data_IF_342809930527
#
_entry.id   IF_342809930527
#
_cell.length_a   1.000
_cell.length_b   1.000
_cell.length_c   1.000
_cell.angle_alpha   90.00
_cell.angle_beta   90.00
_cell.angle_gamma   90.00
#
_symmetry.space_group_name_H-M   'P 1'
#
loop_
_entity.id
_entity.type
_entity.pdbx_description
1 polymer ?
#
# COMPACT_ATOMS: atom_id res chain seq x y z
N UNK A 1 -11.14 -18.34 -12.96
CA UNK A 1 -10.31 -17.58 -12.37
C UNK A 1 -9.29 -16.97 -13.72
N UNK A 2 -8.89 -15.92 -13.46
CA UNK A 2 -7.47 -15.51 -14.37
C UNK A 2 -6.02 -16.47 -13.90
N UNK A 3 -5.73 -16.66 -14.78
CA UNK A 3 -4.35 -18.13 -15.21
C UNK A 3 -3.20 -17.15 -14.96
N UNK A 4 -2.52 -16.24 -13.48
CA UNK A 4 -1.89 -15.36 -13.83
C UNK A 4 -0.61 -15.86 -12.84
N UNK A 5 -0.87 -16.73 -12.03
CA UNK A 5 -0.20 -17.11 -10.77
C UNK A 5 -0.01 -18.94 -11.04
N UNK A 6 1.13 -19.39 -11.29
CA UNK A 6 1.12 -20.63 -11.03
C UNK A 6 1.40 -21.09 -9.70
N UNK A 7 1.47 -22.55 -10.00
CA UNK A 7 0.65 -23.24 -9.04
C UNK A 7 2.36 -23.13 -8.31
N UNK A 8 2.73 -23.33 -6.82
CA UNK A 8 3.81 -23.08 -6.05
C UNK A 8 5.12 -21.53 -6.37
N UNK A 9 4.41 -20.90 -7.24
CA UNK A 9 5.06 -19.35 -7.90
C UNK A 9 5.44 -18.51 -6.79
N UNK A 10 6.40 -18.49 -6.32
CA UNK A 10 6.94 -17.29 -5.93
C UNK A 10 6.73 -15.67 -6.49
N UNK A 11 5.30 -15.24 -6.40
CA UNK A 11 5.04 -14.09 -7.33
C UNK A 11 4.58 -12.92 -6.49
N UNK A 12 5.16 -11.70 -6.42
CA UNK A 12 4.82 -10.17 -5.54
C UNK A 12 3.81 -9.53 -6.09
N UNK A 13 3.01 -9.51 -5.48
CA UNK A 13 2.08 -8.38 -6.09
C UNK A 13 2.54 -6.97 -7.14
N UNK A 14 3.69 -6.65 -7.16
CA UNK A 14 4.64 -5.59 -7.89
C UNK A 14 4.33 -6.65 -9.30
N UNK A 15 5.13 -7.60 -9.40
CA UNK A 15 5.40 -8.46 -10.97
C UNK A 15 4.00 -8.61 -11.26
N UNK A 16 3.06 -9.65 -10.27
CA UNK A 16 1.83 -9.27 -10.78
C UNK A 16 1.19 -8.30 -11.74
N UNK A 17 1.19 -6.98 -11.00
CA UNK A 17 0.25 -5.77 -11.79
C UNK A 17 0.82 -5.87 -12.82
N UNK A 18 2.16 -6.05 -12.75
CA UNK A 18 3.43 -5.95 -14.53
C UNK A 18 2.78 -6.95 -15.32
N UNK A 19 2.74 -8.57 -15.23
CA UNK A 19 2.34 -9.18 -15.85
C UNK A 19 0.63 -8.85 -16.49
N UNK A 20 -0.14 -8.55 -15.87
CA UNK A 20 -1.55 -7.92 -15.97
C UNK A 20 -1.62 -7.15 -16.90
N UNK A 21 -0.59 -5.80 -16.72
CA UNK A 21 -0.57 -4.51 -17.77
C UNK A 21 0.38 -5.55 -18.76
N UNK A 22 1.34 -6.38 -18.53
CA UNK A 22 2.10 -6.84 -20.32
C UNK A 22 0.47 -7.40 -20.77
N UNK A 23 -0.24 -8.09 -20.43
CA UNK A 23 -1.09 -9.07 -21.15
C UNK A 23 -2.03 -7.91 -21.46
N UNK A 24 -2.13 -6.66 -21.84
CA UNK A 24 -3.05 -5.39 -22.10
C UNK A 24 -4.13 -5.80 -20.89
N UNK A 25 -4.21 -6.05 -19.92
CA UNK A 25 -5.53 -5.89 -18.85
C UNK A 25 -5.30 -4.68 -18.02
N UNK A 26 -6.36 -3.76 -17.76
CA UNK A 26 -6.30 -2.48 -17.37
C UNK A 26 -5.47 -2.86 -15.52
N UNK A 27 -4.87 -2.15 -15.82
CA UNK A 27 -4.56 -1.96 -13.98
C UNK A 27 -4.86 -0.04 -13.83
N UNK A 28 -5.47 0.30 -12.83
CA UNK A 28 -5.77 1.68 -12.57
C UNK A 28 -5.09 1.71 -11.13
N UNK A 29 -5.24 2.94 -10.85
CA UNK A 29 -4.19 3.70 -9.19
C UNK A 29 -5.47 4.79 -8.98
N UNK A 30 -5.31 5.40 -7.91
CA UNK A 30 -6.53 5.58 -7.37
C UNK A 30 -5.26 7.21 -6.05
N UNK A 31 -5.23 8.16 -6.39
CA UNK A 31 -4.50 9.17 -5.26
C UNK A 31 -6.03 9.57 -4.43
N UNK A 32 -5.03 8.92 -3.41
CA UNK A 32 -6.14 9.33 -1.98
C UNK A 32 -5.28 10.30 -1.87
N UNK A 33 -6.02 11.75 -1.04
CA UNK A 33 -5.45 12.77 -0.28
C UNK A 33 -5.84 12.48 1.11
N UNK A 34 -5.06 12.11 1.57
CA UNK A 34 -4.87 11.35 2.62
C UNK A 34 -3.58 11.73 3.67
N UNK A 35 -3.61 11.43 4.93
CA UNK A 35 -2.12 11.22 5.80
C UNK A 35 -1.92 9.77 5.74
N UNK A 36 -0.35 9.15 5.06
CA UNK A 36 -0.13 7.60 4.64
C UNK A 36 0.82 8.08 5.25
N UNK A 37 1.52 6.62 6.08
CA UNK A 37 2.77 6.14 6.49
C UNK A 37 3.10 4.90 6.21
N UNK A 38 4.39 4.58 5.44
CA UNK A 38 5.17 3.17 6.22
C UNK A 38 6.07 2.67 6.99
N UNK A 39 4.79 2.33 7.98
CA UNK A 39 5.18 1.93 9.42
C UNK A 39 5.95 1.03 9.30
N UNK A 40 7.06 0.28 8.46
CA UNK A 40 7.79 -0.79 8.35
C UNK A 40 9.18 -1.37 9.20
N UNK A 41 9.49 0.16 9.61
CA UNK A 41 10.70 0.43 10.57
C UNK A 41 10.64 0.60 11.89
N UNK A 42 11.15 0.58 13.12
CA UNK A 42 11.42 1.08 14.30
C UNK A 42 11.36 2.77 14.22
N UNK A 43 12.54 3.12 13.04
CA UNK A 43 12.14 5.19 13.09
C UNK A 43 11.20 5.27 12.41
N UNK A 44 10.42 4.59 11.24
CA UNK A 44 8.81 4.57 10.83
C UNK A 44 7.59 5.07 11.60
N UNK A 45 8.38 3.92 13.05
CA UNK A 45 6.68 3.88 13.91
C UNK A 45 7.05 4.82 14.98
N UNK A 46 8.36 5.67 15.25
CA UNK A 46 8.31 6.25 15.98
C UNK A 46 8.03 7.82 15.09
N UNK A 47 8.28 7.62 14.22
CA UNK A 47 7.34 9.29 13.11
C UNK A 47 5.97 9.22 13.53
N UNK A 48 5.22 8.12 12.95
CA UNK A 48 3.91 7.78 12.84
C UNK A 48 3.56 8.32 14.56
N UNK A 49 4.27 8.08 15.43
CA UNK A 49 3.96 8.45 17.02
C UNK A 49 3.86 9.84 17.83
N UNK A 50 5.05 10.58 16.44
CA UNK A 50 5.26 12.17 16.91
C UNK A 50 3.81 12.90 15.97
N UNK A 51 3.72 12.02 14.39
CA UNK A 51 2.54 12.61 13.75
C UNK A 51 1.32 12.28 14.17
N UNK A 52 1.36 11.45 15.24
CA UNK A 52 -0.36 10.94 15.96
C UNK A 52 -0.44 12.12 16.82
N UNK A 53 0.58 12.41 18.04
CA UNK A 53 0.40 13.44 19.13
C UNK A 53 0.66 14.77 18.34
N UNK A 54 0.95 15.07 17.63
CA UNK A 54 1.00 16.25 17.23
C UNK A 54 -0.68 16.68 16.71
N UNK A 55 -1.15 15.92 15.67
CA UNK A 55 -2.87 15.58 14.92
C UNK A 55 -3.78 15.49 15.65
N UNK A 56 -3.73 14.68 16.87
CA UNK A 56 -4.61 14.08 18.08
C UNK A 56 -5.88 14.20 17.78
N UNK A 57 -6.42 15.77 17.50
CA UNK A 57 -7.86 15.68 17.32
C UNK A 57 -8.29 15.04 15.94
N UNK A 58 -7.49 15.19 14.66
CA UNK A 58 -7.97 14.87 13.35
C UNK A 58 -8.05 12.88 13.70
N UNK A 59 -7.42 12.63 14.37
CA UNK A 59 -7.59 11.33 14.57
C UNK A 59 -8.62 10.72 15.57
N UNK A 60 -8.89 11.52 16.57
CA UNK A 60 -9.55 11.07 17.69
C UNK A 60 -10.95 11.63 17.84
N UNK A 61 -10.78 13.07 16.63
CA UNK A 61 -12.29 13.59 17.18
C UNK A 61 -12.31 13.79 18.26
N UNK A 62 -13.34 15.49 18.32
CA UNK A 62 -13.65 15.49 19.81
C UNK A 62 -14.50 15.09 20.51
#
# INVERSE_FOLDING_TARGET
ALNYIKDDEALGMPDLLVRLKEDGKKVCTYEQDCLWLDIGREDDYKTAMETFEDNRSDFLGD
#
